data_IF_238571990929
#
_entry.id   IF_238571990929
#
_cell.length_a   1.000
_cell.length_b   1.000
_cell.length_c   1.000
_cell.angle_alpha   90.00
_cell.angle_beta   90.00
_cell.angle_gamma   90.00
#
_symmetry.space_group_name_H-M   'P 1'
#
loop_
_entity.id
_entity.type
_entity.pdbx_description
1 polymer ?
#
# COMPACT_ATOMS: atom_id res chain seq x y z
N UNK A 1 -11.67 -9.90 -20.43
CA UNK A 1 -10.58 -8.85 -19.00
C UNK A 1 -9.52 -8.12 -20.03
N UNK A 2 -9.92 -6.80 -19.70
CA UNK A 2 -8.91 -5.78 -19.98
C UNK A 2 -7.78 -5.44 -19.92
N UNK A 3 -6.80 -5.39 -20.42
CA UNK A 3 -5.21 -5.65 -20.43
C UNK A 3 -4.53 -4.46 -19.20
N UNK A 4 -4.13 -5.00 -17.85
CA UNK A 4 -3.99 -3.95 -17.44
C UNK A 4 -2.41 -2.97 -17.51
N UNK A 5 -2.32 -2.13 -17.72
CA UNK A 5 -1.16 -0.80 -17.54
C UNK A 5 -0.14 -1.69 -17.20
N UNK A 6 1.01 -1.73 -17.19
CA UNK A 6 2.64 -1.71 -16.31
C UNK A 6 2.32 -0.87 -14.99
N UNK A 7 1.85 0.64 -15.07
CA UNK A 7 1.36 1.75 -13.81
C UNK A 7 0.21 0.25 -12.45
N UNK A 8 -0.76 -0.04 -13.59
CA UNK A 8 -1.75 -0.83 -12.74
C UNK A 8 -1.16 -1.58 -12.00
N UNK A 9 -0.05 -2.79 -12.86
CA UNK A 9 0.28 -4.19 -11.94
C UNK A 9 0.89 -3.03 -11.15
N UNK A 10 1.95 -2.21 -10.82
CA UNK A 10 2.88 -1.90 -10.23
C UNK A 10 1.61 -1.28 -8.91
N UNK A 11 0.77 -0.71 -9.12
CA UNK A 11 -0.30 -0.21 -7.65
C UNK A 11 -0.83 -1.83 -7.17
N UNK A 12 -0.64 -3.00 -7.80
CA UNK A 12 -1.47 -4.01 -7.53
C UNK A 12 -0.15 -4.93 -6.59
N UNK A 13 0.92 -4.65 -7.10
CA UNK A 13 2.51 -5.27 -6.36
C UNK A 13 2.61 -4.57 -5.37
N UNK A 14 2.48 -2.97 -5.05
CA UNK A 14 2.72 -2.56 -4.08
C UNK A 14 1.98 -3.14 -2.63
N UNK A 15 0.56 -3.10 -3.14
CA UNK A 15 -0.67 -3.23 -2.77
C UNK A 15 0.11 -4.56 -1.98
N UNK A 16 0.03 -5.58 -2.57
CA UNK A 16 0.85 -7.25 -2.11
C UNK A 16 1.79 -7.25 -1.46
N UNK A 17 2.60 -6.17 -1.42
CA UNK A 17 4.21 -6.27 -0.69
C UNK A 17 3.38 -5.81 0.43
N UNK A 18 2.93 -4.61 0.69
CA UNK A 18 2.65 -3.71 2.08
C UNK A 18 1.80 -5.42 2.92
N UNK A 19 0.82 -6.16 2.60
CA UNK A 19 0.47 -7.56 2.87
C UNK A 19 1.51 -8.22 3.30
N UNK A 20 2.62 -8.30 2.16
CA UNK A 20 3.30 -9.42 2.95
C UNK A 20 4.18 -9.09 4.10
N UNK A 21 4.57 -7.33 3.90
CA UNK A 21 5.35 -6.99 5.45
C UNK A 21 4.10 -7.03 6.43
N UNK A 22 3.05 -6.61 6.19
CA UNK A 22 2.23 -6.81 7.26
C UNK A 22 2.23 -7.95 8.08
N UNK A 23 2.33 -9.46 7.24
CA UNK A 23 2.54 -10.88 8.23
C UNK A 23 3.66 -10.77 8.98
N UNK A 24 4.90 -9.86 8.91
CA UNK A 24 6.08 -10.34 9.83
C UNK A 24 5.90 -8.93 11.07
N UNK A 25 4.44 -8.75 11.65
CA UNK A 25 4.33 -8.17 12.43
C UNK A 25 3.63 -9.05 13.51
N UNK A 26 3.38 -8.67 15.01
CA UNK A 26 3.02 -9.33 15.50
C UNK A 26 1.47 -9.45 15.44
N UNK A 27 1.02 -10.27 15.66
CA UNK A 27 -0.20 -11.23 15.56
C UNK A 27 -1.62 -10.34 15.77
N UNK A 28 -1.48 -9.44 17.17
CA UNK A 28 -2.18 -8.89 17.29
C UNK A 28 -2.24 -7.49 16.37
N UNK A 29 -1.42 -6.68 16.09
CA UNK A 29 -1.50 -5.62 15.68
C UNK A 29 -1.69 -5.86 13.74
N UNK A 30 -1.15 -7.18 13.08
CA UNK A 30 -1.91 -7.01 12.35
C UNK A 30 -3.30 -6.53 11.48
N UNK A 31 -4.09 -6.90 11.95
CA UNK A 31 -5.38 -6.51 11.67
C UNK A 31 -5.27 -4.94 11.53
N UNK A 32 -4.70 -3.97 12.74
CA UNK A 32 -4.75 -2.82 12.12
C UNK A 32 -4.26 -2.23 10.79
N UNK A 33 -2.54 -3.12 10.65
CA UNK A 33 -2.17 -2.59 9.46
C UNK A 33 -2.66 -3.16 8.37
N UNK A 34 -3.39 -4.08 8.30
CA UNK A 34 -4.30 -4.38 6.86
C UNK A 34 -5.65 -3.33 7.02
N UNK A 35 -6.12 -2.44 7.72
CA UNK A 35 -6.88 -2.01 8.09
C UNK A 35 -6.51 -0.46 7.45
N UNK A 36 -4.94 -0.13 8.12
CA UNK A 36 -4.52 0.88 6.96
C UNK A 36 -4.60 1.23 5.82
N UNK A 37 -3.50 -0.29 5.50
CA UNK A 37 -3.47 -0.08 4.43
C UNK A 37 -3.91 -0.21 3.12
N UNK A 38 -5.47 -1.00 3.44
CA UNK A 38 -6.96 -0.88 2.82
C UNK A 38 -7.58 0.62 2.70
N UNK A 39 -7.55 1.40 3.80
CA UNK A 39 -8.08 2.66 3.64
C UNK A 39 -7.08 3.93 2.93
N UNK A 40 -5.74 3.68 2.98
CA UNK A 40 -4.64 4.36 1.98
C UNK A 40 -4.67 3.97 0.57
N UNK A 41 -5.45 3.04 0.10
CA UNK A 41 -4.96 2.43 -0.99
C UNK A 41 -6.53 3.24 -1.50
N UNK A 42 -7.88 3.06 -0.73
CA UNK A 42 -9.39 3.09 -0.83
C UNK A 42 -9.63 5.03 -1.01
N UNK A 43 -8.56 5.67 -0.52
CA UNK A 43 -8.56 7.23 -0.75
C UNK A 43 -8.19 7.49 -1.80
N UNK A 44 -7.92 6.68 -2.94
CA UNK A 44 -6.71 7.38 -3.79
C UNK A 44 -8.20 6.03 -5.28
N UNK A 45 -9.05 5.71 -4.72
CA UNK A 45 -9.74 4.49 -5.51
C UNK A 45 -10.34 5.52 -7.28
N UNK A 46 -10.71 6.66 -7.16
CA UNK A 46 -11.35 7.67 -7.76
C UNK A 46 -10.14 8.27 -8.85
N UNK A 47 -9.27 8.26 -8.43
CA UNK A 47 -8.06 8.88 -9.02
C UNK A 47 -7.66 8.11 -10.66
N UNK A 48 -8.26 9.08 -11.57
CA UNK A 48 -8.10 8.64 -12.88
C UNK A 48 -6.94 7.70 -13.59
N UNK A 49 -7.37 6.54 -14.47
CA UNK A 49 -6.50 5.85 -14.47
C UNK A 49 -5.55 5.73 -15.60
N UNK A 50 -5.53 7.83 -16.17
CA UNK A 50 -5.01 8.40 -17.10
C UNK A 50 -4.21 9.22 -16.55
N UNK A 51 -4.39 9.63 -14.70
CA UNK A 51 -3.35 10.53 -14.32
C UNK A 51 -1.91 9.67 -13.51
N UNK A 52 -1.37 9.74 -14.75
CA UNK A 52 0.16 8.59 -14.55
C UNK A 52 0.91 9.66 -13.65
N UNK A 53 1.44 10.76 -13.47
CA UNK A 53 2.30 11.39 -12.55
C UNK A 53 1.42 11.44 -11.34
N UNK A 54 -0.03 11.75 -10.90
CA UNK A 54 -0.45 11.17 -9.71
C UNK A 54 -0.34 10.19 -9.28
N UNK A 55 -0.33 8.67 -10.31
CA UNK A 55 -0.17 7.57 -9.88
C UNK A 55 1.61 7.45 -9.72
N UNK A 56 2.24 7.74 -10.21
CA UNK A 56 3.46 7.48 -9.84
C UNK A 56 4.06 7.94 -8.22
N UNK A 57 3.81 9.43 -8.40
CA UNK A 57 4.00 10.07 -6.97
C UNK A 57 3.63 9.24 -5.86
N UNK A 58 2.13 8.71 -6.04
CA UNK A 58 1.28 7.59 -4.97
C UNK A 58 2.14 6.50 -4.59
N UNK A 59 2.71 5.52 -5.90
CA UNK A 59 3.91 4.75 -6.17
C UNK A 59 5.18 4.96 -4.83
N UNK A 60 5.26 6.10 -5.16
CA UNK A 60 6.35 6.29 -4.50
C UNK A 60 6.26 6.65 -3.62
N UNK A 61 5.26 6.98 -3.19
CA UNK A 61 5.56 7.69 -1.42
C UNK A 61 5.12 6.54 -1.14
N UNK A 62 4.25 5.22 -1.46
CA UNK A 62 3.37 4.30 -0.98
C UNK A 62 4.69 3.01 -0.58
N UNK A 63 5.62 3.20 -1.67
CA UNK A 63 7.05 2.44 -1.00
C UNK A 63 7.72 3.13 0.05
N UNK A 64 7.79 3.87 0.18
CA UNK A 64 8.57 4.91 1.38
C UNK A 64 7.52 4.53 2.83
N UNK A 65 6.56 4.53 2.34
CA UNK A 65 5.71 4.27 3.69
C UNK A 65 5.91 2.88 4.42
N UNK A 66 5.94 1.71 2.85
CA UNK A 66 6.06 0.29 3.66
C UNK A 66 7.57 -0.09 3.76
N UNK A 67 8.36 0.65 3.42
CA UNK A 67 9.81 0.64 3.88
C UNK A 67 9.90 0.73 5.36
N UNK A 68 9.09 2.55 5.79
CA UNK A 68 9.08 2.64 7.10
C UNK A 68 8.21 1.40 8.07
N UNK A 69 6.91 1.03 7.52
CA UNK A 69 6.51 0.62 8.94
C UNK A 69 6.63 -0.95 8.67
N UNK A 70 7.68 -1.41 7.92
CA UNK A 70 8.29 -2.82 7.52
C UNK A 70 9.47 -2.32 8.71
N UNK A 71 10.14 -1.57 9.60
CA UNK A 71 10.72 -1.23 10.54
C UNK A 71 10.30 -2.28 11.71
N UNK A 72 11.01 -3.19 12.12
CA UNK A 72 11.25 -4.02 13.36
C UNK A 72 10.63 -3.11 14.62
N UNK A 73 10.78 -1.82 14.55
CA UNK A 73 10.56 -0.88 15.83
C UNK A 73 9.22 -0.52 15.77
N UNK A 74 8.42 -0.64 14.65
CA UNK A 74 6.88 0.11 14.58
C UNK A 74 6.03 -1.20 14.65
N UNK A 75 5.90 -1.79 16.04
CA UNK A 75 4.72 -2.35 16.09
C UNK A 75 3.90 -2.86 16.13
N UNK A 76 2.85 -1.42 15.92
CA UNK A 76 1.53 -1.28 16.12
C UNK A 76 1.59 0.33 14.66
N UNK A 77 0.62 0.46 14.31
CA UNK A 77 -0.43 1.88 13.86
C UNK A 77 -1.99 1.72 14.66
N UNK A 78 -2.03 2.65 15.19
CA UNK A 78 -3.66 3.00 16.04
C UNK A 78 -4.12 4.33 15.10
N UNK A 79 -4.95 4.01 14.95
CA UNK A 79 -5.98 4.89 14.05
C UNK A 79 -6.69 6.12 14.96
#
# INVERSE_FOLDING_TARGET
>A
MAKLSGLQREVLALYRHALREIRKKPKESQDNFRQFARNEFRKNIDISKKDFAAIEYLLRRGRRQIEMYASPGIRNVVR
#
